data_IF_859704514650
#
_entry.id   IF_859704514650
#
_cell.length_a   1.000
_cell.length_b   1.000
_cell.length_c   1.000
_cell.angle_alpha   90.00
_cell.angle_beta   90.00
_cell.angle_gamma   90.00
#
_symmetry.space_group_name_H-M   'P 1'
#
loop_
_entity.id
_entity.type
_entity.pdbx_description
1 polymer ?
#
# COMPACT_ATOMS: atom_id res chain seq x y z
N UNK A 1 -20.51 -35.83 -12.53
CA UNK A 1 -19.22 -35.59 -11.98
C UNK A 1 -20.01 -34.71 -10.83
N UNK A 2 -20.37 -34.93 -9.52
CA UNK A 2 -20.80 -33.81 -9.14
C UNK A 2 -19.58 -32.89 -8.51
N UNK A 3 -19.87 -31.63 -8.31
CA UNK A 3 -19.36 -30.39 -8.08
C UNK A 3 -19.09 -30.25 -6.84
N UNK A 4 -17.93 -30.43 -6.52
CA UNK A 4 -18.23 -30.03 -4.94
C UNK A 4 -17.99 -28.85 -4.39
N UNK A 5 -18.94 -28.17 -3.50
CA UNK A 5 -18.99 -27.03 -2.96
C UNK A 5 -18.42 -26.81 -2.16
N UNK A 6 -17.17 -25.10 -2.16
CA UNK A 6 -16.29 -25.01 -1.57
C UNK A 6 -15.98 -25.53 0.01
N UNK A 7 -17.49 -25.44 0.54
CA UNK A 7 -17.39 -25.96 2.05
C UNK A 7 -17.56 -27.57 2.09
N UNK A 8 -17.12 -28.20 0.84
CA UNK A 8 -16.66 -29.89 0.84
C UNK A 8 -15.06 -29.69 0.51
N UNK A 9 -14.40 -28.66 0.17
CA UNK A 9 -12.75 -28.63 0.17
C UNK A 9 -12.25 -28.75 1.38
N UNK A 10 -11.48 -29.00 1.27
CA UNK A 10 -10.37 -29.03 2.50
C UNK A 10 -10.00 -27.43 3.44
N UNK A 11 -10.05 -27.56 4.25
CA UNK A 11 -9.93 -25.95 5.04
C UNK A 11 -8.79 -25.31 4.73
N UNK A 12 -7.92 -25.85 4.46
CA UNK A 12 -6.61 -24.60 3.89
C UNK A 12 -6.88 -24.43 2.01
N UNK A 13 -7.60 -25.52 1.59
CA UNK A 13 -8.22 -24.82 0.34
C UNK A 13 -9.04 -23.56 -0.20
N UNK A 14 -9.86 -23.89 1.01
CA UNK A 14 -10.95 -22.58 1.16
C UNK A 14 -10.01 -21.52 0.82
N UNK A 15 -11.25 -20.03 -0.02
CA UNK A 15 -10.19 -18.87 -0.20
C UNK A 15 -9.89 -18.29 0.65
N UNK A 16 -10.90 -17.63 2.20
CA UNK A 16 -10.99 -16.75 2.83
C UNK A 16 -9.82 -18.06 4.43
N UNK A 17 -10.19 -18.70 3.89
CA UNK A 17 -9.13 -19.74 5.10
C UNK A 17 -7.37 -19.85 4.84
N UNK A 18 -7.66 -20.19 3.39
CA UNK A 18 -6.22 -19.83 2.75
C UNK A 18 -5.60 -18.54 2.99
N UNK A 19 -6.25 -17.40 2.20
CA UNK A 19 -5.93 -16.19 2.89
C UNK A 19 -5.35 -15.83 4.32
N UNK A 20 -6.06 -16.46 5.18
CA UNK A 20 -5.74 -16.41 6.65
C UNK A 20 -4.55 -17.34 6.83
N UNK A 21 -4.26 -18.48 6.33
CA UNK A 21 -2.74 -19.10 6.90
C UNK A 21 -2.08 -18.34 6.19
N UNK A 22 -2.36 -18.01 4.83
CA UNK A 22 -1.15 -18.25 3.90
C UNK A 22 -0.63 -17.02 3.03
N UNK A 23 -1.51 -16.10 3.61
CA UNK A 23 -1.78 -14.35 3.28
C UNK A 23 -2.33 -14.54 1.76
N UNK A 24 -2.33 -13.36 0.90
CA UNK A 24 -3.10 -13.16 0.05
C UNK A 24 -2.53 -12.81 -1.12
N UNK A 25 -1.06 -13.37 -1.40
CA UNK A 25 0.18 -13.73 -2.23
C UNK A 25 -0.28 -15.05 -2.76
N UNK A 26 -0.96 -16.47 -2.06
CA UNK A 26 -1.05 -17.71 -2.03
C UNK A 26 -2.62 -17.60 -2.89
N UNK A 27 -3.13 -16.77 -3.39
CA UNK A 27 -4.46 -16.88 -4.01
C UNK A 27 -4.11 -16.25 -5.30
N UNK A 28 -4.80 -17.14 -6.09
CA UNK A 28 -5.13 -16.51 -7.46
C UNK A 28 -6.27 -15.39 -7.58
N UNK A 29 -6.53 -14.54 -8.35
CA UNK A 29 -7.19 -13.33 -9.07
C UNK A 29 -8.71 -14.10 -8.81
N UNK A 30 -9.24 -14.94 -9.36
CA UNK A 30 -10.21 -15.83 -9.57
C UNK A 30 -10.57 -16.37 -7.72
N UNK A 31 -9.64 -16.69 -6.94
CA UNK A 31 -9.92 -16.48 -5.64
C UNK A 31 -10.07 -15.56 -4.91
N UNK A 32 -9.60 -14.47 -5.08
CA UNK A 32 -9.81 -12.99 -4.47
C UNK A 32 -10.82 -12.64 -4.57
N UNK A 33 -11.25 -12.72 -6.05
CA UNK A 33 -12.59 -12.32 -6.52
C UNK A 33 -13.79 -13.35 -6.21
N UNK A 34 -13.18 -14.31 -5.89
CA UNK A 34 -14.65 -14.99 -5.19
C UNK A 34 -14.54 -14.76 -3.81
N UNK A 35 -13.58 -14.32 -3.22
CA UNK A 35 -14.04 -13.78 -1.71
C UNK A 35 -15.07 -12.77 -1.64
N UNK A 36 -14.78 -11.77 -2.74
CA UNK A 36 -15.49 -10.50 -2.97
C UNK A 36 -17.05 -10.74 -2.82
N UNK A 37 -17.46 -11.34 -3.97
CA UNK A 37 -18.79 -12.01 -4.30
C UNK A 37 -19.52 -12.76 -3.27
N UNK A 38 -18.68 -13.71 -2.56
CA UNK A 38 -18.75 -14.33 -1.45
C UNK A 38 -19.97 -15.86 -1.31
N UNK A 39 -20.03 -15.86 -2.67
CA UNK A 39 -21.16 -17.10 -3.28
C UNK A 39 -21.13 -17.01 -4.73
N UNK A 40 -20.72 -18.22 -5.12
CA UNK A 40 -21.67 -19.05 -6.76
C UNK A 40 -22.99 -18.95 -6.69
N UNK A 41 -23.00 -19.84 -7.74
CA UNK A 41 -24.63 -19.93 -8.23
C UNK A 41 -24.95 -21.11 -8.06
N UNK A 42 -26.69 -22.01 -8.40
CA UNK A 42 -26.94 -23.18 -8.04
C UNK A 42 -26.01 -24.23 -9.21
N UNK A 43 -25.29 -23.83 -9.69
CA UNK A 43 -24.48 -24.70 -10.73
C UNK A 43 -23.04 -24.87 -10.86
N UNK A 44 -22.52 -23.76 -9.89
CA UNK A 44 -21.20 -23.44 -9.78
C UNK A 44 -20.77 -22.77 -8.69
N UNK A 45 -19.38 -23.43 -8.23
CA UNK A 45 -18.77 -22.63 -6.62
C UNK A 45 -18.03 -20.94 -7.54
N UNK A 46 -18.18 -20.45 -6.17
CA UNK A 46 -17.64 -18.57 -6.52
C UNK A 46 -16.50 -18.49 -7.21
N UNK A 47 -15.19 -19.77 -7.12
CA UNK A 47 -13.97 -19.89 -7.66
C UNK A 47 -14.79 -20.22 -9.17
N UNK A 48 -14.95 -21.15 -9.43
CA UNK A 48 -15.83 -21.41 -10.77
C UNK A 48 -16.16 -20.50 -11.10
N UNK A 49 -17.16 -19.73 -10.86
CA UNK A 49 -17.76 -18.79 -11.31
C UNK A 49 -16.84 -17.36 -11.81
N UNK A 50 -16.00 -16.84 -10.69
CA UNK A 50 -14.80 -16.20 -11.26
C UNK A 50 -13.61 -16.86 -12.33
N UNK A 51 -13.53 -17.77 -12.38
CA UNK A 51 -12.82 -18.03 -13.19
C UNK A 51 -13.02 -18.15 -14.90
N UNK A 52 -14.46 -18.31 -14.70
CA UNK A 52 -15.11 -17.98 -15.95
C UNK A 52 -15.05 -17.01 -16.64
N UNK A 53 -15.55 -15.89 -15.51
CA UNK A 53 -15.50 -14.13 -15.89
C UNK A 53 -14.40 -13.45 -15.98
N UNK A 54 -12.93 -13.96 -15.51
CA UNK A 54 -12.15 -13.96 -15.94
C UNK A 54 -11.52 -14.53 -17.18
N UNK A 55 -11.86 -15.64 -17.73
CA UNK A 55 -11.16 -16.22 -18.89
C UNK A 55 -12.04 -15.21 -20.18
N UNK A 56 -13.15 -14.81 -19.83
CA UNK A 56 -14.11 -14.09 -21.18
C UNK A 56 -13.01 -12.61 -20.63
N UNK A 57 -12.44 -11.92 -20.04
CA UNK A 57 -11.35 -10.89 -20.49
C UNK A 57 -10.36 -11.50 -20.19
N UNK A 58 -9.86 -12.29 -20.50
CA UNK A 58 -8.38 -12.93 -21.12
C UNK A 58 -7.25 -12.90 -19.76
N UNK A 59 -7.94 -13.09 -18.68
CA UNK A 59 -7.82 -12.85 -17.46
C UNK A 59 -6.89 -11.60 -17.29
N UNK A 60 -6.94 -10.90 -17.92
CA UNK A 60 -6.95 -9.47 -16.98
C UNK A 60 -7.51 -8.43 -16.20
N UNK A 61 -6.97 -7.85 -15.53
CA UNK A 61 -7.58 -6.96 -14.59
C UNK A 61 -7.83 -5.95 -14.95
N UNK A 62 -6.79 -5.88 -15.55
CA UNK A 62 -7.26 -3.92 -16.08
C UNK A 62 -8.87 -4.33 -17.74
N UNK A 63 -8.45 -4.94 -18.06
CA UNK A 63 -10.07 -5.66 -18.85
C UNK A 63 -10.98 -5.44 -17.80
N UNK A 64 -11.51 -6.53 -17.06
CA UNK A 64 -12.53 -6.39 -15.85
C UNK A 64 -12.72 -5.29 -15.11
N UNK A 65 -11.63 -3.97 -15.32
CA UNK A 65 -11.79 -3.40 -14.67
C UNK A 65 -12.54 -2.04 -15.61
N UNK A 66 -12.81 -2.52 -16.55
CA UNK A 66 -13.31 -1.57 -17.88
C UNK A 66 -15.30 -1.75 -18.12
N UNK A 67 -15.38 -3.26 -17.01
CA UNK A 67 -16.71 -3.54 -17.32
C UNK A 67 -17.78 -2.66 -16.46
N UNK A 68 -18.91 -2.49 -17.28
CA UNK A 68 -20.15 -2.42 -16.91
C UNK A 68 -21.23 -3.25 -15.38
N UNK A 69 -22.12 -2.85 -14.79
CA UNK A 69 -23.08 -3.92 -14.47
C UNK A 69 -23.72 -4.73 -15.19
N UNK A 70 -23.78 -4.57 -16.52
CA UNK A 70 -24.34 -5.42 -17.22
C UNK A 70 -23.69 -6.53 -17.88
N UNK A 71 -22.15 -5.91 -18.47
CA UNK A 71 -21.59 -6.90 -18.51
C UNK A 71 -21.26 -8.39 -17.44
N UNK A 72 -21.72 -8.06 -16.08
CA UNK A 72 -21.53 -8.87 -15.10
C UNK A 72 -22.61 -9.73 -15.37
N UNK A 73 -24.16 -9.07 -15.74
CA UNK A 73 -24.97 -9.68 -15.73
C UNK A 73 -25.58 -10.72 -16.96
N UNK A 74 -24.59 -10.95 -17.65
CA UNK A 74 -24.07 -12.17 -18.77
C UNK A 74 -24.55 -13.57 -17.98
N UNK A 75 -23.58 -13.31 -16.72
CA UNK A 75 -23.33 -14.44 -15.92
C UNK A 75 -24.20 -14.81 -15.11
N UNK A 76 -24.89 -16.11 -14.95
CA UNK A 76 -25.38 -16.48 -14.08
C UNK A 76 -25.09 -16.63 -12.70
N UNK A 77 -25.93 -16.05 -11.90
CA UNK A 77 -25.31 -15.73 -10.60
C UNK A 77 -24.80 -14.14 -10.08
N UNK A 78 -24.86 -13.60 -11.20
CA UNK A 78 -23.94 -12.13 -10.93
C UNK A 78 -25.50 -11.27 -10.92
N UNK A 79 -25.81 -10.98 -9.71
CA UNK A 79 -26.50 -9.79 -9.24
C UNK A 79 -26.28 -8.32 -9.29
N UNK A 80 -26.77 -7.42 -8.97
CA UNK A 80 -26.36 -5.98 -9.25
C UNK A 80 -25.50 -5.53 -8.16
N UNK A 81 -25.36 -6.43 -6.87
CA UNK A 81 -24.80 -6.34 -5.70
C UNK A 81 -23.33 -7.10 -6.04
N UNK A 82 -23.03 -8.19 -6.37
CA UNK A 82 -21.87 -8.72 -6.91
C UNK A 82 -21.36 -7.70 -7.51
N UNK A 83 -21.71 -7.44 -9.06
CA UNK A 83 -20.93 -6.63 -9.90
C UNK A 83 -20.48 -5.36 -9.28
N UNK A 84 -21.51 -4.55 -8.05
CA UNK A 84 -20.93 -3.47 -7.42
C UNK A 84 -19.35 -3.43 -6.55
N UNK A 85 -19.73 -4.32 -5.85
CA UNK A 85 -18.53 -5.07 -4.95
C UNK A 85 -17.42 -5.26 -5.73
N UNK A 86 -17.51 -6.03 -6.89
CA UNK A 86 -16.21 -5.76 -7.93
C UNK A 86 -15.76 -4.77 -8.43
N UNK A 87 -16.77 -3.86 -8.98
CA UNK A 87 -15.92 -2.63 -9.47
C UNK A 87 -16.00 -1.54 -8.07
N UNK A 88 -16.13 -1.82 -7.57
CA UNK A 88 -15.94 -0.64 -5.76
C UNK A 88 -14.57 -1.00 -5.60
N UNK A 89 -14.10 -2.55 -5.91
CA UNK A 89 -12.78 -3.82 -5.48
C UNK A 89 -11.76 -2.84 -6.33
N UNK A 90 -12.20 -2.98 -7.44
CA UNK A 90 -11.17 -2.27 -8.58
C UNK A 90 -10.89 -0.87 -8.31
N UNK A 91 -11.99 -0.42 -8.88
CA UNK A 91 -11.88 1.13 -8.37
C UNK A 91 -11.30 1.34 -7.17
N UNK A 92 -11.43 1.27 -5.92
CA UNK A 92 -10.08 1.30 -4.40
C UNK A 92 -8.69 0.57 -5.12
N UNK A 93 -8.73 -0.06 -5.71
CA UNK A 93 -7.07 -0.47 -6.67
C UNK A 93 -6.39 0.41 -7.01
N UNK A 94 -7.45 1.01 -8.18
CA UNK A 94 -7.29 2.25 -9.08
C UNK A 94 -6.48 3.32 -8.49
N UNK A 95 -7.83 3.71 -7.67
CA UNK A 95 -7.38 5.06 -6.77
C UNK A 95 -5.78 4.67 -5.63
N UNK A 96 -5.71 3.59 -5.40
CA UNK A 96 -4.52 3.29 -4.58
C UNK A 96 -3.29 2.89 -5.36
N UNK A 97 -3.32 3.19 -6.68
CA UNK A 97 -2.03 3.28 -7.84
C UNK A 97 -2.17 4.61 -8.28
N UNK A 98 -3.02 4.90 -8.03
CA UNK A 98 -3.02 6.61 -8.91
C UNK A 98 -3.10 7.66 -7.48
N UNK A 99 -3.30 7.38 -6.14
CA UNK A 99 -2.37 7.78 -5.20
C UNK A 99 -1.15 7.59 -5.29
N UNK A 100 -0.60 9.05 -6.05
CA UNK A 100 1.01 8.89 -6.02
C UNK A 100 1.74 9.26 -4.60
N UNK A 101 2.30 8.25 -4.78
CA UNK A 101 3.29 8.99 -3.64
C UNK A 101 3.69 9.69 -4.10
N UNK A 102 4.09 10.90 -3.38
CA UNK A 102 4.70 12.30 -3.72
C UNK A 102 5.80 11.39 -3.91
N UNK A 103 6.98 11.88 -5.24
CA UNK A 103 7.84 11.02 -5.88
C UNK A 103 9.05 11.69 -4.62
N UNK A 104 9.49 10.53 -4.16
CA UNK A 104 10.31 10.61 -2.63
C UNK A 104 11.20 11.00 -3.42
N UNK A 105 11.59 12.52 -2.81
CA UNK A 105 12.77 13.27 -3.42
C UNK A 105 13.70 12.51 -3.63
N UNK A 106 15.29 12.25 -4.44
CA UNK A 106 16.11 12.03 -4.12
C UNK A 106 17.46 12.92 -3.97
N UNK A 107 18.04 12.12 -2.87
CA UNK A 107 19.51 13.01 -2.61
C UNK A 107 19.72 12.91 -3.42
N UNK A 108 21.29 14.16 -3.95
CA UNK A 108 22.36 13.88 -4.56
C UNK A 108 22.89 14.59 -3.83
N UNK A 109 22.72 15.44 -3.53
CA UNK A 109 23.67 16.66 -2.79
C UNK A 109 23.01 17.33 -1.47
N UNK A 110 24.11 17.94 -0.36
CA UNK A 110 23.32 18.68 0.87
C UNK A 110 22.27 19.40 0.20
N UNK A 111 22.65 20.62 -0.96
CA UNK A 111 21.60 21.29 -1.29
C UNK A 111 20.47 20.62 -1.64
N UNK A 112 20.15 18.85 -2.08
CA UNK A 112 18.84 18.90 -2.25
C UNK A 112 18.34 18.72 -0.88
N UNK A 113 19.04 18.26 0.46
CA UNK A 113 18.66 18.31 1.63
C UNK A 113 18.23 19.79 2.53
N UNK A 114 18.80 20.65 2.13
CA UNK A 114 18.88 22.14 2.49
C UNK A 114 17.49 22.30 1.93
N UNK A 115 17.17 22.11 0.80
CA UNK A 115 16.00 22.43 -0.19
C UNK A 115 14.80 22.01 1.28
N UNK A 116 15.34 20.56 1.24
CA UNK A 116 13.61 19.98 2.40
C UNK A 116 13.48 20.80 3.72
N UNK A 117 14.56 20.73 4.11
CA UNK A 117 14.50 21.24 5.09
C UNK A 117 14.51 23.11 5.79
N UNK A 118 14.73 24.11 4.59
CA UNK A 118 14.84 25.73 4.61
C UNK A 118 13.78 25.86 5.13
N UNK A 119 12.43 25.63 4.18
CA UNK A 119 11.39 25.77 4.26
C UNK A 119 10.79 25.62 5.85
N UNK A 120 10.69 24.47 6.34
CA UNK A 120 10.46 24.05 7.64
C UNK A 120 10.97 25.14 8.73
N UNK A 121 12.35 25.31 8.65
CA UNK A 121 13.38 25.66 9.69
C UNK A 121 13.63 26.72 9.76
N UNK A 122 13.65 27.81 8.62
CA UNK A 122 14.40 29.30 8.40
C UNK A 122 13.48 30.56 9.22
N UNK A 123 12.26 29.95 9.97
CA UNK A 123 11.77 31.06 10.76
C UNK A 123 11.17 30.39 12.50
N UNK A 124 12.81 29.44 12.59
CA UNK A 124 12.47 28.64 13.99
C UNK A 124 13.22 29.97 15.12
N UNK A 125 12.71 30.23 15.63
CA UNK A 125 13.52 31.03 16.88
C UNK A 125 14.65 29.93 18.12
N UNK A 126 14.84 28.49 17.64
CA UNK A 126 15.21 27.90 18.58
C UNK A 126 15.50 26.95 17.67
N UNK A 127 17.04 25.97 18.56
CA UNK A 127 17.34 24.67 17.80
C UNK A 127 16.83 23.68 17.46
N UNK A 128 16.20 22.91 16.37
CA UNK A 128 16.23 21.45 16.07
C UNK A 128 16.78 20.31 15.07
N UNK A 129 16.86 19.91 15.97
CA UNK A 129 18.01 18.15 15.36
C UNK A 129 17.28 17.13 14.66
N UNK A 130 17.50 17.34 13.15
CA UNK A 130 16.31 16.64 12.94
C UNK A 130 17.24 15.31 11.78
N UNK A 131 16.33 14.39 11.52
CA UNK A 131 17.06 13.37 10.88
C UNK A 131 16.52 13.45 9.48
N UNK A 132 17.07 12.95 7.91
CA UNK A 132 15.84 12.73 6.78
C UNK A 132 16.24 11.23 6.98
N UNK A 133 15.49 10.35 6.86
CA UNK A 133 15.52 8.90 6.47
C UNK A 133 15.54 8.77 5.24
N UNK A 134 16.13 7.78 4.70
CA UNK A 134 16.60 7.54 3.16
C UNK A 134 16.42 6.02 3.20
N UNK A 135 15.89 5.62 1.47
CA UNK A 135 16.50 3.88 1.13
C UNK A 135 17.70 3.65 0.54
N UNK A 136 18.03 2.91 0.26
CA UNK A 136 19.07 2.39 -0.42
C UNK A 136 19.23 3.00 -1.77
N UNK A 137 18.34 3.52 -2.34
CA UNK A 137 18.44 4.26 -3.51
C UNK A 137 18.61 5.91 -3.19
N UNK A 138 18.78 6.45 -2.03
CA UNK A 138 18.72 7.73 -1.13
C UNK A 138 17.47 8.53 -1.81
N UNK A 139 16.03 7.64 -1.48
CA UNK A 139 14.70 8.43 -1.50
C UNK A 139 14.75 9.12 -0.08
N UNK A 140 13.70 9.61 0.17
CA UNK A 140 13.63 10.33 0.98
C UNK A 140 12.02 9.28 1.66
N UNK A 141 12.42 8.75 2.42
CA UNK A 141 11.68 7.84 3.39
C UNK A 141 10.37 8.96 4.24
N UNK A 142 11.02 9.27 5.13
CA UNK A 142 10.60 10.30 6.15
C UNK A 142 11.78 11.37 6.42
N UNK A 143 10.98 12.56 7.34
CA UNK A 143 11.86 13.26 8.14
C UNK A 143 11.44 13.36 9.85
N UNK A 144 12.14 12.71 10.61
CA UNK A 144 11.66 12.99 12.01
C UNK A 144 12.35 13.99 12.54
N UNK A 145 12.19 14.93 13.43
CA UNK A 145 12.57 15.90 14.79
C UNK A 145 13.07 15.00 15.69
N UNK A 146 14.29 14.57 16.23
CA UNK A 146 14.86 13.88 17.20
C UNK A 146 14.66 14.81 18.32
N UNK A 147 15.27 16.15 18.41
CA UNK A 147 15.13 16.61 19.62
C UNK A 147 15.19 18.33 18.95
N UNK A 148 14.26 19.19 20.50
CA UNK A 148 14.14 20.70 20.34
C UNK A 148 15.09 21.11 21.16
N UNK A 149 16.11 22.01 21.02
CA UNK A 149 17.23 22.59 21.80
C UNK A 149 16.34 23.55 22.64
N UNK A 150 17.25 23.84 23.73
CA UNK A 150 16.86 25.59 24.54
C UNK A 150 17.43 26.52 23.74
N UNK A 151 18.13 27.69 24.29
CA UNK A 151 18.77 28.89 23.55
C UNK A 151 20.01 28.29 23.24
N UNK A 152 20.94 27.34 23.76
CA UNK A 152 22.24 27.33 23.43
C UNK A 152 22.71 26.10 23.63
N UNK A 153 21.99 25.23 23.46
CA UNK A 153 22.37 23.27 22.93
C UNK A 153 21.35 22.57 22.40
N UNK A 154 21.44 22.11 21.27
CA UNK A 154 20.85 20.66 20.97
C UNK A 154 21.00 19.27 20.97
N UNK A 155 20.77 18.75 21.83
CA UNK A 155 21.69 17.20 21.95
C UNK A 155 21.17 16.13 20.85
N UNK A 156 21.79 15.31 19.96
CA UNK A 156 21.74 14.84 19.22
C UNK A 156 21.68 13.06 19.84
N UNK A 157 20.46 12.73 20.28
CA UNK A 157 20.66 11.26 20.99
C UNK A 157 20.18 10.52 19.85
N UNK A 158 21.54 9.73 19.73
CA UNK A 158 22.23 8.24 18.58
C UNK A 158 21.19 6.86 18.82
N UNK A 159 20.47 7.05 20.17
CA UNK A 159 19.66 6.36 20.36
C UNK A 159 18.16 6.52 19.60
N UNK A 160 17.82 7.63 20.14
CA UNK A 160 16.22 7.83 19.87
C UNK A 160 16.53 8.05 17.75
N UNK A 161 17.57 8.33 17.27
CA UNK A 161 18.25 8.56 15.74
C UNK A 161 18.18 6.77 15.10
N UNK A 162 19.23 6.35 15.97
CA UNK A 162 18.78 4.80 15.26
C UNK A 162 17.44 4.05 15.32
N UNK A 163 16.78 4.65 16.65
CA UNK A 163 15.51 3.54 16.96
C UNK A 163 14.42 4.20 15.63
N UNK A 164 14.26 5.84 15.62
CA UNK A 164 13.33 6.16 14.54
C UNK A 164 13.91 5.51 12.79
N UNK A 165 15.72 5.07 12.53
CA UNK A 165 15.26 4.72 11.48
C UNK A 165 15.29 3.56 11.23
N UNK A 166 15.03 2.48 12.65
CA UNK A 166 14.82 0.68 12.32
C UNK A 166 13.25 1.11 11.98
N UNK A 167 12.24 1.81 13.14
CA UNK A 167 11.03 1.70 12.76
C UNK A 167 10.54 2.09 11.79
N UNK A 168 11.22 3.02 10.88
CA UNK A 168 10.89 3.38 9.24
C UNK A 168 11.70 2.45 8.23
N UNK A 169 12.40 1.67 8.85
CA UNK A 169 13.61 0.69 7.93
C UNK A 169 14.15 1.39 7.07
N UNK A 170 14.62 2.69 7.25
CA UNK A 170 15.47 3.86 6.47
C UNK A 170 17.08 2.71 6.40
N UNK A 171 17.44 2.62 5.24
CA UNK A 171 19.34 1.66 5.05
C UNK A 171 20.27 3.44 5.58
N UNK A 172 19.57 4.30 5.19
CA UNK A 172 20.48 5.28 5.05
C UNK A 172 19.87 6.48 6.19
N UNK A 173 20.87 7.74 6.91
CA UNK A 173 20.60 8.56 7.32
C UNK A 173 20.79 9.98 7.18
N UNK A 174 20.38 11.25 6.87
CA UNK A 174 21.14 12.32 7.14
C UNK A 174 20.68 12.92 8.17
N UNK A 175 21.35 13.38 8.99
CA UNK A 175 21.22 14.33 10.22
C UNK A 175 21.25 15.85 9.94
N UNK A 176 20.45 16.60 10.52
CA UNK A 176 20.13 17.90 9.80
C UNK A 176 19.76 18.62 11.57
N UNK A 177 21.04 19.39 11.58
CA UNK A 177 21.28 21.03 12.65
C UNK A 177 21.05 22.15 12.21
N UNK A 178 19.83 23.30 12.67
CA UNK A 178 19.92 24.41 12.05
C UNK A 178 19.87 24.90 12.99
N UNK A 179 21.34 25.89 13.07
CA UNK A 179 21.80 26.61 13.75
C UNK A 179 21.36 28.31 13.29
N UNK A 180 20.57 28.89 13.99
CA UNK A 180 20.55 30.51 13.51
C UNK A 180 21.62 31.25 13.81
N UNK A 181 22.53 31.26 12.79
CA UNK A 181 23.44 32.18 12.64
C UNK A 181 23.26 33.06 12.65
N UNK A 182 22.72 34.53 13.96
CA UNK A 182 22.69 35.86 14.06
C UNK A 182 24.29 36.16 13.85
N UNK A 183 24.61 36.43 12.51
CA UNK A 183 25.30 37.38 12.18
C UNK A 183 25.37 39.17 12.74
#
# INVERSE_FOLDING_TARGET
>A
MEKLTINQWAEEDRPREKMMLKGAEALSDAELLAILIGSGNTEESAVSLMQRVLSTCGNDLNQLGKWEVQDFSRFKGFGPAKSITIMAALELGKRRKLQERPERATIRSSKDIYEIFHPLLCDLAHEEFWVLLLNQASRVIDKSRISRGGIDQTTADVRSILREALIQRATQIAPVSYTHLTL
#
